data_IF_599319038318
#
_entry.id   IF_599319038318
#
_cell.length_a   1.000
_cell.length_b   1.000
_cell.length_c   1.000
_cell.angle_alpha   90.00
_cell.angle_beta   90.00
_cell.angle_gamma   90.00
#
_symmetry.space_group_name_H-M   'P 1'
#
loop_
_entity.id
_entity.type
_entity.pdbx_description
1 polymer ?
#
# COMPACT_ATOMS: atom_id res chain seq x y z
N UNK A 1 8.91 6.04 37.41
CA UNK A 1 10.58 5.85 36.78
C UNK A 1 10.75 5.98 38.14
N UNK A 2 12.12 5.70 39.09
CA UNK A 2 12.59 6.69 40.12
C UNK A 2 13.85 7.07 39.55
N UNK A 3 14.38 8.25 39.92
CA UNK A 3 15.24 9.40 39.62
C UNK A 3 16.75 8.20 39.20
N UNK A 4 17.12 7.28 40.15
CA UNK A 4 18.13 6.42 39.96
C UNK A 4 18.05 5.33 38.85
N UNK A 5 16.48 5.09 38.50
CA UNK A 5 16.57 3.92 37.76
C UNK A 5 17.04 4.91 36.01
N UNK A 6 16.50 6.18 35.88
CA UNK A 6 16.68 6.93 34.88
C UNK A 6 18.41 7.20 34.36
N UNK A 7 19.39 7.48 35.59
CA UNK A 7 20.29 7.41 35.90
C UNK A 7 21.29 6.18 35.24
N UNK A 8 20.67 5.20 35.88
CA UNK A 8 21.36 3.73 35.81
C UNK A 8 20.95 3.54 34.11
N UNK A 9 19.71 3.74 33.34
CA UNK A 9 19.37 3.55 32.05
C UNK A 9 20.24 4.52 30.96
N UNK A 10 20.52 5.64 31.37
CA UNK A 10 21.49 6.68 31.15
C UNK A 10 23.24 5.83 30.96
N UNK A 11 23.62 5.41 32.10
CA UNK A 11 24.78 5.09 31.88
C UNK A 11 24.90 3.55 30.85
N UNK A 12 23.86 2.87 31.04
CA UNK A 12 23.89 1.27 29.73
C UNK A 12 23.96 2.53 28.96
N UNK A 13 22.97 2.42 28.41
CA UNK A 13 23.39 3.46 26.95
C UNK A 13 24.09 4.28 26.11
N UNK A 14 25.51 5.35 27.50
CA UNK A 14 26.78 5.46 27.23
C UNK A 14 27.92 4.21 27.19
N UNK A 15 27.53 2.89 27.70
CA UNK A 15 28.28 1.49 27.36
C UNK A 15 27.91 1.43 26.29
N UNK A 16 28.88 1.83 25.14
CA UNK A 16 29.48 1.11 23.88
C UNK A 16 29.74 -0.20 23.70
N UNK A 17 29.56 -1.29 25.19
CA UNK A 17 29.41 -2.73 25.37
C UNK A 17 28.55 -3.42 24.38
N UNK A 18 27.56 -3.00 23.64
CA UNK A 18 26.61 -2.94 22.98
C UNK A 18 27.02 -2.93 21.65
N UNK A 19 27.49 -1.82 21.60
CA UNK A 19 28.98 -1.12 20.28
C UNK A 19 29.52 -2.25 19.49
N UNK A 20 30.78 -2.63 20.59
CA UNK A 20 31.64 -3.12 20.21
C UNK A 20 31.47 -4.40 20.56
N UNK A 21 29.99 -5.36 20.58
CA UNK A 21 29.97 -6.55 20.31
C UNK A 21 29.39 -6.51 19.02
N UNK A 22 28.66 -5.86 18.39
CA UNK A 22 27.68 -5.93 16.96
C UNK A 22 28.89 -6.50 16.16
N UNK A 23 29.17 -7.39 15.58
CA UNK A 23 29.40 -8.27 14.28
C UNK A 23 29.25 -7.01 12.97
N UNK A 24 29.86 -6.56 12.61
CA UNK A 24 30.22 -6.49 11.45
C UNK A 24 29.45 -6.66 10.32
N UNK A 25 27.97 -6.88 10.26
CA UNK A 25 27.35 -7.65 9.44
C UNK A 25 27.45 -6.85 7.75
N UNK A 26 28.04 -5.69 7.44
CA UNK A 26 28.30 -5.37 6.14
C UNK A 26 28.99 -6.13 5.21
N UNK A 27 30.02 -7.01 5.47
CA UNK A 27 30.71 -8.17 4.63
C UNK A 27 30.13 -9.25 4.30
N UNK A 28 28.70 -8.96 5.61
CA UNK A 28 27.91 -10.07 5.04
C UNK A 28 27.07 -10.22 3.48
N UNK A 29 27.04 -11.28 2.81
CA UNK A 29 26.29 -11.48 1.46
C UNK A 29 25.23 -10.85 1.55
N UNK A 30 24.39 -10.94 2.32
CA UNK A 30 22.98 -10.70 2.38
C UNK A 30 22.31 -9.27 2.85
N UNK A 31 24.04 -8.58 3.50
CA UNK A 31 24.00 -7.48 3.67
C UNK A 31 24.33 -6.38 2.88
N UNK A 32 25.12 -6.98 1.38
CA UNK A 32 25.45 -6.73 0.03
C UNK A 32 24.09 -5.72 -0.66
N UNK A 33 24.26 -4.88 -1.19
CA UNK A 33 23.39 -4.24 -1.88
C UNK A 33 22.73 -5.67 -2.94
N UNK A 34 23.83 -6.54 -3.60
CA UNK A 34 23.83 -7.22 -4.89
C UNK A 34 23.18 -8.66 -4.14
N UNK A 35 23.37 -8.50 -3.06
CA UNK A 35 22.09 -9.89 -2.18
C UNK A 35 21.14 -9.88 -1.64
N UNK A 36 21.04 -8.09 -1.18
CA UNK A 36 19.67 -8.08 -1.42
C UNK A 36 18.93 -8.58 -2.31
N UNK A 37 19.16 -7.89 -3.31
CA UNK A 37 18.58 -7.43 -5.15
C UNK A 37 18.23 -9.27 -4.78
N UNK A 38 19.55 -9.96 -4.88
CA UNK A 38 18.67 -11.50 -5.53
C UNK A 38 18.07 -11.90 -4.12
N UNK A 39 18.17 -11.85 -2.98
CA UNK A 39 17.32 -12.31 -2.07
C UNK A 39 15.74 -11.88 -2.48
N UNK A 40 15.39 -10.74 -2.87
CA UNK A 40 14.29 -10.15 -2.87
C UNK A 40 13.63 -10.77 -4.14
N UNK A 41 14.39 -10.86 -5.82
CA UNK A 41 14.00 -11.39 -6.32
C UNK A 41 13.81 -13.27 -5.91
N UNK A 42 14.63 -14.07 -5.08
CA UNK A 42 14.44 -15.17 -5.03
C UNK A 42 12.82 -15.62 -4.53
N UNK A 43 12.58 -14.52 -3.35
CA UNK A 43 11.25 -14.65 -2.66
C UNK A 43 10.39 -14.04 -3.83
N UNK A 44 10.49 -13.10 -4.42
CA UNK A 44 9.61 -12.46 -5.11
C UNK A 44 9.09 -14.17 -6.43
N UNK A 45 10.04 -14.88 -6.40
CA UNK A 45 10.00 -16.16 -7.45
C UNK A 45 8.65 -17.24 -6.70
N UNK A 46 9.57 -17.25 -5.58
CA UNK A 46 9.02 -18.25 -4.61
C UNK A 46 7.31 -18.08 -4.19
N UNK A 47 7.38 -16.72 -3.74
CA UNK A 47 5.53 -16.35 -3.38
C UNK A 47 4.64 -15.87 -4.96
N UNK A 48 4.98 -15.85 -5.80
CA UNK A 48 4.32 -15.68 -7.47
C UNK A 48 3.24 -16.38 -7.69
N UNK A 49 3.06 -17.81 -7.02
CA UNK A 49 1.61 -18.79 -7.11
C UNK A 49 0.62 -17.92 -6.06
N UNK A 50 1.08 -17.28 -4.39
CA UNK A 50 0.42 -17.12 -3.89
C UNK A 50 -0.15 -15.57 -4.11
N UNK A 51 0.89 -14.77 -4.65
CA UNK A 51 0.24 -13.23 -5.00
C UNK A 51 -0.44 -13.69 -6.31
N UNK A 52 -0.50 -14.77 -7.62
CA UNK A 52 -1.54 -14.50 -8.38
C UNK A 52 -2.86 -15.63 -7.46
N UNK A 53 -2.88 -16.14 -6.52
CA UNK A 53 -4.11 -16.65 -6.00
C UNK A 53 -4.79 -15.51 -5.51
N UNK A 54 -4.10 -14.28 -4.90
CA UNK A 54 -4.54 -13.40 -3.96
C UNK A 54 -5.06 -12.34 -4.90
N UNK A 55 -4.20 -12.46 -5.95
CA UNK A 55 -4.65 -10.87 -6.80
C UNK A 55 -6.37 -11.55 -7.56
N UNK A 56 -6.11 -12.68 -7.89
CA UNK A 56 -7.71 -13.33 -8.25
C UNK A 56 -8.78 -12.92 -7.75
N UNK A 57 -8.75 -12.38 -6.30
CA UNK A 57 -9.58 -12.22 -5.13
C UNK A 57 -9.52 -10.48 -4.94
N UNK A 58 -8.37 -9.89 -5.14
CA UNK A 58 -8.24 -8.21 -5.21
C UNK A 58 -8.75 -7.54 -6.15
N UNK A 59 -8.92 -7.74 -7.80
CA UNK A 59 -9.00 -7.35 -8.85
C UNK A 59 -10.31 -7.38 -9.21
N UNK A 60 -11.07 -7.95 -8.43
CA UNK A 60 -12.52 -8.28 -8.61
C UNK A 60 -12.95 -7.32 -7.22
N UNK A 61 -12.51 -6.88 -6.42
CA UNK A 61 -12.74 -6.65 -5.27
C UNK A 61 -13.03 -5.49 -5.66
N UNK A 62 -11.25 -4.30 -6.29
CA UNK A 62 -10.82 -3.20 -7.06
C UNK A 62 -12.33 -3.16 -7.75
N UNK A 63 -12.62 -3.63 -9.10
CA UNK A 63 -13.16 -3.43 -9.66
C UNK A 63 -14.70 -3.29 -8.91
N UNK A 64 -15.20 -4.02 -8.67
CA UNK A 64 -16.47 -3.70 -7.86
C UNK A 64 -16.40 -2.28 -6.83
N UNK A 65 -15.13 -1.87 -6.19
CA UNK A 65 -14.63 -0.91 -4.98
C UNK A 65 -15.15 0.20 -6.54
N UNK A 66 -14.57 0.34 -7.07
CA UNK A 66 -14.32 1.61 -8.14
C UNK A 66 -15.61 1.70 -8.85
N UNK A 67 -16.97 0.81 -9.23
CA UNK A 67 -17.58 0.64 -9.72
C UNK A 67 -19.40 1.37 -8.46
N UNK A 68 -18.85 1.00 -6.93
CA UNK A 68 -19.98 1.28 -5.91
C UNK A 68 -19.48 2.94 -5.51
N UNK A 69 -17.90 2.75 -5.74
CA UNK A 69 -17.84 4.64 -5.73
C UNK A 69 -18.31 5.46 -6.62
N UNK A 70 -18.15 5.22 -7.45
CA UNK A 70 -18.60 5.80 -8.70
C UNK A 70 -20.45 6.72 -8.82
N UNK A 71 -21.14 4.97 -8.25
CA UNK A 71 -22.29 5.17 -8.59
C UNK A 71 -22.72 5.80 -6.99
N UNK A 72 -22.05 5.75 -5.92
CA UNK A 72 -22.22 6.54 -5.03
C UNK A 72 -22.20 7.97 -5.07
N UNK A 73 -20.77 8.25 -5.82
CA UNK A 73 -20.45 10.00 -6.04
C UNK A 73 -22.03 10.71 -6.73
N UNK A 74 -22.25 9.90 -7.82
CA UNK A 74 -23.40 10.27 -8.98
C UNK A 74 -24.46 10.15 -8.07
N UNK A 75 -24.92 9.04 -6.73
CA UNK A 75 -26.23 9.37 -6.04
C UNK A 75 -26.42 10.84 -5.51
N UNK A 76 -24.41 10.79 -4.61
CA UNK A 76 -24.55 12.25 -3.63
C UNK A 76 -24.48 13.80 -4.32
N UNK A 77 -23.86 13.52 -5.27
CA UNK A 77 -24.29 14.64 -6.20
C UNK A 77 -25.82 15.30 -6.74
N UNK A 78 -26.04 14.41 -7.08
CA UNK A 78 -27.85 14.50 -7.03
C UNK A 78 -28.71 14.67 -5.75
N UNK A 79 -28.22 13.99 -4.96
CA UNK A 79 -28.92 14.11 -3.56
C UNK A 79 -28.47 15.48 -2.82
N UNK A 80 -27.61 16.32 -3.43
CA UNK A 80 -27.10 17.06 -2.98
C UNK A 80 -27.68 18.68 -3.52
N UNK A 81 -27.92 18.22 -4.99
CA UNK A 81 -28.87 19.54 -5.39
C UNK A 81 -30.06 19.15 -5.45
N UNK A 82 -30.71 18.23 -5.03
CA UNK A 82 -31.92 18.57 -4.55
C UNK A 82 -31.90 18.98 -3.11
N UNK A 83 -30.98 18.67 -2.29
CA UNK A 83 -31.15 19.46 -0.65
C UNK A 83 -30.74 21.01 -0.61
N UNK A 84 -30.29 21.40 -1.75
CA UNK A 84 -30.47 22.94 -2.31
C UNK A 84 -28.76 23.15 -2.27
N UNK A 85 -27.99 22.19 -1.77
CA UNK A 85 -26.30 22.85 -1.76
C UNK A 85 -25.56 21.89 -2.82
N UNK A 86 -25.90 23.13 -4.36
CA UNK A 86 -25.44 22.81 -5.14
C UNK A 86 -23.73 23.39 -5.48
N UNK A 87 -23.15 23.89 -4.05
CA UNK A 87 -21.59 23.89 -4.38
C UNK A 87 -20.79 23.26 -3.49
N UNK A 88 -21.12 22.41 -2.83
CA UNK A 88 -20.71 21.02 -2.44
C UNK A 88 -21.26 20.16 -3.49
N UNK A 89 -22.62 19.77 -4.00
CA UNK A 89 -22.64 19.13 -5.20
C UNK A 89 -21.86 19.19 -6.24
N UNK A 90 -21.19 20.54 -6.68
CA UNK A 90 -20.55 20.49 -7.95
C UNK A 90 -18.90 20.33 -7.39
N UNK A 91 -18.40 20.09 -5.38
CA UNK A 91 -17.49 19.93 -5.43
C UNK A 91 -17.32 18.23 -5.93
N UNK A 92 -18.09 17.29 -5.19
CA UNK A 92 -18.46 16.34 -5.38
C UNK A 92 -18.75 15.49 -6.97
N UNK A 93 -18.83 16.45 -7.47
CA UNK A 93 -18.58 16.13 -9.09
C UNK A 93 -16.77 16.21 -9.91
N UNK A 94 -16.71 16.93 -9.33
CA UNK A 94 -14.81 17.53 -9.54
C UNK A 94 -14.32 16.24 -8.87
N UNK A 95 -14.33 15.76 -7.80
CA UNK A 95 -14.03 15.20 -6.98
C UNK A 95 -14.29 13.28 -7.75
N UNK A 96 -15.40 12.98 -8.11
CA UNK A 96 -15.29 11.92 -9.23
C UNK A 96 -15.25 12.01 -10.39
N UNK A 97 -15.03 13.35 -10.76
CA UNK A 97 -14.40 13.42 -12.60
C UNK A 97 -12.53 13.20 -12.31
N UNK A 98 -12.35 13.73 -10.86
CA UNK A 98 -10.59 13.49 -10.53
C UNK A 98 -10.40 11.48 -10.44
N UNK A 99 -11.37 10.61 -9.63
CA UNK A 99 -11.22 9.70 -10.07
C UNK A 99 -11.55 8.81 -10.83
N UNK A 100 -12.61 9.15 -11.46
CA UNK A 100 -12.69 8.21 -13.02
C UNK A 100 -11.46 8.59 -14.22
N UNK A 101 -10.95 9.52 -14.18
CA UNK A 101 -9.80 9.94 -15.23
C UNK A 101 -8.86 8.94 -15.14
N UNK A 102 -8.75 8.19 -13.39
CA UNK A 102 -7.52 7.16 -13.14
C UNK A 102 -8.22 5.68 -13.30
N UNK A 103 -9.84 5.55 -13.18
CA UNK A 103 -10.44 4.44 -13.21
C UNK A 103 -10.23 4.07 -14.34
N UNK A 104 -10.66 4.48 -15.52
CA UNK A 104 -10.58 4.25 -16.57
C UNK A 104 -9.27 3.08 -16.96
N UNK A 105 -8.24 4.15 -16.78
CA UNK A 105 -6.95 3.10 -17.36
C UNK A 105 -6.65 2.13 -16.51
N UNK A 106 -7.26 2.17 -14.72
CA UNK A 106 -6.92 1.00 -14.29
C UNK A 106 -7.82 0.28 -14.74
N UNK A 107 -9.53 -0.18 -15.15
CA UNK A 107 -10.16 -0.89 -15.63
C UNK A 107 -9.62 -1.38 -16.83
N UNK A 108 -9.27 -0.81 -17.81
CA UNK A 108 -8.25 -1.51 -19.08
C UNK A 108 -7.64 -2.03 -18.85
N UNK A 109 -6.63 -1.93 -18.19
CA UNK A 109 -5.56 -2.71 -17.57
C UNK A 109 -6.11 -4.32 -16.85
N UNK A 110 -6.99 -3.94 -15.80
CA UNK A 110 -7.91 -5.38 -15.05
C UNK A 110 -8.16 -6.03 -15.93
N UNK A 111 -9.21 -5.23 -17.11
CA UNK A 111 -9.61 -6.10 -18.16
C UNK A 111 -8.87 -7.11 -18.88
N UNK A 112 -7.72 -6.58 -18.97
CA UNK A 112 -6.27 -7.87 -19.59
C UNK A 112 -6.10 -8.30 -18.46
N UNK A 113 -5.52 -7.89 -17.29
CA UNK A 113 -4.99 -8.97 -16.44
C UNK A 113 -6.05 -10.13 -16.41
N UNK A 114 -7.49 -9.97 -16.03
CA UNK A 114 -8.44 -10.95 -16.19
C UNK A 114 -8.83 -11.73 -17.38
N UNK A 115 -7.88 -11.88 -18.42
CA UNK A 115 -8.01 -12.86 -19.40
C UNK A 115 -6.29 -13.58 -19.26
N UNK A 116 -5.52 -13.55 -18.49
CA UNK A 116 -4.69 -13.74 -18.45
C UNK A 116 -4.58 -15.33 -17.98
N UNK A 117 -3.69 -16.52 -17.96
CA UNK A 117 -3.99 -17.92 -17.59
C UNK A 117 -3.35 -17.54 -16.03
N UNK A 118 -4.26 -18.48 -15.24
CA UNK A 118 -3.95 -18.03 -13.79
C UNK A 118 -4.87 -17.18 -13.36
N UNK A 119 -5.99 -16.16 -14.03
CA UNK A 119 -6.71 -15.29 -13.40
C UNK A 119 -8.34 -15.95 -13.59
#
# INVERSE_FOLDING_TARGET
LSWEQIVDFAFLADFDLLRDGREDIRDELWAQPAGRVAMDQHFKLLRADEEITRLNLEIPRLVTHMRDEDAFLIYQERRLVREGNPALAHQVGVHRMERGRFNRLHMERLVKLSKEPGF
#
